data_IF_325908961869
#
_entry.id   IF_325908961869
#
_cell.length_a   1.000
_cell.length_b   1.000
_cell.length_c   1.000
_cell.angle_alpha   90.00
_cell.angle_beta   90.00
_cell.angle_gamma   90.00
#
_symmetry.space_group_name_H-M   'P 1'
#
loop_
_entity.id
_entity.type
_entity.pdbx_description
1 polymer ?
#
# COMPACT_ATOMS: atom_id res chain seq x y z
N UNK A 1 -5.11 24.42 16.64
CA UNK A 1 -4.71 22.86 15.87
C UNK A 1 -4.61 21.85 16.76
N UNK A 2 -5.07 20.70 16.89
CA UNK A 2 -4.47 19.52 17.62
C UNK A 2 -3.11 19.12 17.12
N UNK A 3 -2.05 18.94 17.97
CA UNK A 3 -1.54 17.94 17.30
C UNK A 3 -1.13 16.66 17.23
N UNK A 4 -0.69 15.75 16.35
CA UNK A 4 -0.91 14.47 16.06
C UNK A 4 -0.81 13.41 17.50
N UNK A 5 -1.71 12.92 17.76
CA UNK A 5 -1.46 11.88 18.79
C UNK A 5 -0.29 11.07 18.93
N UNK A 6 0.78 10.81 17.81
CA UNK A 6 2.07 10.12 17.84
C UNK A 6 2.78 11.12 17.09
N UNK A 7 4.25 11.11 17.57
CA UNK A 7 5.21 12.13 16.64
C UNK A 7 5.26 11.33 14.89
N UNK A 8 4.97 11.48 14.20
CA UNK A 8 5.42 10.94 12.83
C UNK A 8 6.34 9.47 12.95
N UNK A 9 6.12 8.57 12.49
CA UNK A 9 7.47 7.62 12.50
C UNK A 9 7.94 7.56 10.92
N UNK A 10 8.93 8.28 11.41
CA UNK A 10 9.92 8.42 10.10
C UNK A 10 10.92 7.36 9.83
N UNK A 11 10.28 6.56 8.69
CA UNK A 11 11.12 5.60 8.05
C UNK A 11 12.52 5.63 8.05
N UNK A 12 13.29 4.54 8.26
CA UNK A 12 15.28 5.30 8.30
C UNK A 12 15.18 4.20 7.07
N UNK A 13 14.94 2.84 7.04
CA UNK A 13 15.03 2.17 5.37
C UNK A 13 13.99 1.87 4.52
N UNK A 14 14.30 2.00 3.23
CA UNK A 14 13.19 1.33 2.76
C UNK A 14 12.52 0.14 2.60
N UNK A 15 11.40 0.44 2.28
CA UNK A 15 9.86 -0.83 2.96
C UNK A 15 10.05 -1.04 4.71
N UNK A 16 10.43 -0.24 5.41
CA UNK A 16 10.19 -0.32 6.73
C UNK A 16 8.47 -0.29 7.10
N UNK A 17 8.08 0.95 5.82
CA UNK A 17 6.98 1.60 6.36
C UNK A 17 6.10 1.69 4.95
N UNK A 18 4.79 1.03 4.36
CA UNK A 18 4.23 1.07 3.43
C UNK A 18 2.48 1.27 3.48
N UNK A 19 2.14 1.97 2.20
CA UNK A 19 0.81 2.58 2.34
C UNK A 19 0.44 2.05 1.11
N UNK A 20 -0.92 1.27 1.23
CA UNK A 20 -1.66 0.56 0.50
C UNK A 20 -3.35 1.14 0.33
N UNK A 21 -3.97 1.69 -0.75
CA UNK A 21 -5.14 2.04 -0.91
C UNK A 21 -5.86 1.28 -2.20
N UNK A 22 -7.09 1.53 -2.41
CA UNK A 22 -7.84 1.52 -3.44
C UNK A 22 -8.28 2.41 -3.73
N UNK A 23 -7.92 3.26 -4.99
CA UNK A 23 -8.78 4.65 -5.64
C UNK A 23 -8.97 4.18 -6.95
N UNK A 24 -10.24 5.11 -7.54
CA UNK A 24 -11.10 5.15 -8.44
C UNK A 24 -10.59 6.46 -9.83
N UNK A 25 -9.97 6.04 -10.42
CA UNK A 25 -10.03 7.48 -11.69
C UNK A 25 -10.62 7.08 -12.94
N UNK A 26 -11.22 8.24 -13.43
CA UNK A 26 -12.44 8.10 -14.57
C UNK A 26 -12.93 6.77 -14.39
N UNK A 27 -13.65 6.13 -13.41
CA UNK A 27 -14.36 4.74 -13.38
C UNK A 27 -13.60 3.46 -13.16
N UNK A 28 -12.12 3.63 -13.44
CA UNK A 28 -11.02 2.38 -13.63
C UNK A 28 -10.84 2.44 -11.82
N UNK A 29 -10.55 1.13 -11.34
CA UNK A 29 -10.44 0.72 -10.06
C UNK A 29 -8.69 0.47 -10.09
N UNK A 30 -8.12 0.74 -9.42
CA UNK A 30 -6.79 0.50 -9.04
C UNK A 30 -5.93 -0.04 -7.43
N UNK A 31 -5.63 -0.64 -7.35
CA UNK A 31 -4.64 -0.80 -6.10
C UNK A 31 -3.53 0.14 -6.07
N UNK A 32 -3.31 0.80 -5.44
CA UNK A 32 -1.99 1.22 -4.98
C UNK A 32 -0.89 1.08 -3.92
N UNK A 33 0.03 0.38 -4.07
CA UNK A 33 0.97 0.31 -2.79
C UNK A 33 2.42 1.42 -2.74
N UNK A 34 2.57 2.06 -1.73
CA UNK A 34 3.97 2.58 -1.83
C UNK A 34 4.82 2.63 -0.70
N UNK A 35 6.21 2.91 -0.66
CA UNK A 35 7.09 2.94 0.43
C UNK A 35 6.95 4.67 0.62
N UNK A 36 6.92 4.85 2.18
CA UNK A 36 6.65 5.98 2.76
C UNK A 36 8.23 6.60 2.39
N UNK A 37 9.33 5.84 2.58
CA UNK A 37 10.63 6.59 2.37
C UNK A 37 11.26 7.18 0.68
N UNK A 38 11.09 5.79 0.10
CA UNK A 38 11.93 5.94 -1.25
C UNK A 38 10.82 6.68 -2.42
N UNK A 39 9.48 6.82 -1.97
CA UNK A 39 8.25 6.92 -2.73
C UNK A 39 8.20 6.28 -3.64
N UNK A 40 8.70 4.97 -4.17
CA UNK A 40 8.67 3.83 -5.02
C UNK A 40 6.89 3.48 -4.59
N UNK A 41 6.90 3.29 -5.83
CA UNK A 41 5.02 2.87 -5.75
C UNK A 41 4.62 1.44 -6.67
N UNK A 42 3.61 0.66 -6.77
CA UNK A 42 3.00 -0.19 -7.50
C UNK A 42 1.55 0.38 -7.59
N UNK A 43 1.31 -0.02 -8.90
CA UNK A 43 -0.10 0.42 -9.40
C UNK A 43 -0.94 -0.82 -9.74
N UNK A 44 -1.89 -1.58 -9.61
CA UNK A 44 -2.09 -2.18 -9.66
C UNK A 44 -3.76 -1.99 -10.69
N UNK A 45 -4.01 -1.96 -11.93
CA UNK A 45 -5.37 -2.13 -12.30
C UNK A 45 -6.09 -3.40 -12.01
N UNK A 46 -7.12 -2.96 -11.55
CA UNK A 46 -8.23 -4.10 -10.82
C UNK A 46 -9.78 -4.17 -11.33
N UNK A 47 -10.33 -4.93 -12.05
CA UNK A 47 -11.32 -5.09 -12.96
C UNK A 47 -12.33 -5.32 -11.56
N UNK A 48 -13.64 -4.59 -11.64
CA UNK A 48 -14.65 -4.45 -10.58
C UNK A 48 -15.52 -5.72 -10.69
N UNK A 49 -15.73 -6.11 -9.56
CA UNK A 49 -16.55 -6.92 -9.11
C UNK A 49 -15.45 -8.74 -9.50
N UNK A 50 -14.53 -8.49 -9.84
CA UNK A 50 -13.49 -9.55 -10.12
C UNK A 50 -12.69 -9.75 -9.24
N UNK A 51 -12.49 -11.29 -8.90
CA UNK A 51 -11.87 -12.34 -7.58
C UNK A 51 -10.39 -11.27 -7.49
N UNK A 52 -10.02 -10.16 -8.02
CA UNK A 52 -8.94 -9.82 -7.49
C UNK A 52 -9.32 -8.31 -7.20
N UNK A 53 -10.93 -7.72 -7.28
CA UNK A 53 -11.23 -6.44 -5.97
C UNK A 53 -11.39 -7.51 -4.73
N UNK A 54 -10.77 -6.04 -4.00
CA UNK A 54 -11.40 -6.59 -2.78
C UNK A 54 -10.36 -7.13 -1.90
N UNK A 55 -10.32 -7.78 -0.79
CA UNK A 55 -9.61 -8.22 0.22
C UNK A 55 -8.21 -8.95 -0.15
N UNK A 56 -8.93 -10.30 -1.05
CA UNK A 56 -8.35 -11.49 -1.34
C UNK A 56 -6.86 -10.43 -2.45
N UNK A 57 -7.25 -9.62 -3.35
CA UNK A 57 -6.51 -8.91 -4.56
C UNK A 57 -5.80 -8.33 -3.44
N UNK A 58 -5.74 -7.66 -2.23
CA UNK A 58 -5.09 -7.01 -1.37
C UNK A 58 -4.08 -7.43 -0.75
N UNK A 59 -4.66 -8.87 -0.18
CA UNK A 59 -3.82 -10.03 0.55
C UNK A 59 -2.79 -10.48 -0.50
N UNK A 60 -3.13 -10.79 -1.71
CA UNK A 60 -2.32 -11.60 -2.56
C UNK A 60 -1.09 -10.28 -3.08
N UNK A 61 -1.37 -9.19 -3.11
CA UNK A 61 -0.56 -8.21 -3.42
C UNK A 61 0.31 -7.52 -2.37
N UNK A 62 0.39 -7.62 -1.18
CA UNK A 62 1.18 -7.23 -0.16
C UNK A 62 2.28 -8.72 -0.03
N UNK A 63 1.73 -9.85 0.00
CA UNK A 63 2.23 -11.20 0.17
C UNK A 63 3.14 -11.18 -1.02
N UNK A 64 3.08 -11.24 -1.95
CA UNK A 64 4.04 -10.61 -3.48
C UNK A 64 4.92 -9.69 -2.93
N UNK A 65 4.33 -8.44 -2.81
CA UNK A 65 5.43 -7.48 -2.11
C UNK A 65 6.72 -7.66 -1.03
N UNK A 66 5.69 -8.12 0.53
CA UNK A 66 6.59 -9.20 1.58
C UNK A 66 7.71 -10.06 1.25
N UNK A 67 7.06 -10.98 0.31
CA UNK A 67 8.07 -11.60 -0.34
C UNK A 67 9.14 -11.31 -1.01
N UNK A 68 9.69 -10.12 -1.74
CA UNK A 68 10.18 -9.47 -2.32
C UNK A 68 11.45 -8.40 -1.42
N UNK A 69 10.68 -7.76 -0.66
CA UNK A 69 11.30 -6.49 0.00
C UNK A 69 11.21 -7.12 1.51
N UNK A 70 10.56 -7.67 1.81
CA UNK A 70 10.45 -8.57 3.73
C UNK A 70 9.12 -8.01 3.54
N UNK A 71 9.19 -8.07 5.63
CA UNK A 71 7.80 -7.79 6.06
C UNK A 71 8.36 -6.47 6.30
N UNK A 72 7.70 -5.72 6.15
CA UNK A 72 7.51 -3.97 6.67
C UNK A 72 6.71 -3.97 8.43
N UNK A 73 7.70 -3.06 9.11
CA UNK A 73 7.11 -2.71 10.77
C UNK A 73 5.94 -2.27 10.29
N UNK A 74 5.57 -1.03 8.94
CA UNK A 74 4.27 -0.55 9.41
C UNK A 74 3.50 -0.61 8.03
N UNK A 75 2.39 -0.88 8.20
CA UNK A 75 1.03 -0.90 7.02
C UNK A 75 0.16 0.19 7.35
N UNK A 76 -0.08 0.89 6.58
CA UNK A 76 -1.29 1.58 6.61
C UNK A 76 -2.14 1.93 5.02
#
# INVERSE_FOLDING_TARGET
AALPRSAPQISATPFEAIVADYCEIKGNYYLVVADKLSGWMEIKGVTRNSKASGTKGLIQCLRRLFSIFGVPKELS
#
